data_IF_982953256261
#
_entry.id   IF_982953256261
#
_cell.length_a   1.000
_cell.length_b   1.000
_cell.length_c   1.000
_cell.angle_alpha   90.00
_cell.angle_beta   90.00
_cell.angle_gamma   90.00
#
_symmetry.space_group_name_H-M   'P 1'
#
loop_
_entity.id
_entity.type
_entity.pdbx_description
1 polymer ?
#
# COMPACT_ATOMS: atom_id res chain seq x y z
N UNK A 1 27.08 -7.68 -24.21
CA UNK A 1 26.02 -8.03 -24.04
C UNK A 1 25.68 -9.31 -22.47
N UNK A 2 25.25 -8.59 -21.64
CA UNK A 2 24.36 -7.89 -21.26
C UNK A 2 24.48 -7.42 -19.82
N UNK A 3 24.03 -6.30 -20.26
CA UNK A 3 24.39 -4.86 -19.02
C UNK A 3 23.48 -5.35 -17.55
N UNK A 4 24.45 -5.66 -16.40
CA UNK A 4 24.68 -5.55 -15.27
C UNK A 4 23.80 -4.06 -15.14
N UNK A 5 21.90 -4.29 -14.71
CA UNK A 5 21.12 -3.88 -14.18
C UNK A 5 21.77 -3.95 -12.40
N UNK A 6 22.66 -3.50 -11.82
CA UNK A 6 22.70 -2.53 -10.65
C UNK A 6 21.22 -1.54 -10.00
N UNK A 7 20.33 -2.22 -10.08
CA UNK A 7 19.04 -1.95 -8.91
C UNK A 7 19.09 -1.97 -7.55
N UNK A 8 19.98 -1.03 -7.02
CA UNK A 8 20.14 -1.00 -5.63
C UNK A 8 19.13 -2.21 -4.73
N UNK A 9 19.85 -2.30 -3.53
CA UNK A 9 18.94 -3.04 -2.65
C UNK A 9 17.83 -2.80 -2.14
N UNK A 10 16.79 -3.41 -2.27
CA UNK A 10 15.38 -2.60 -1.40
C UNK A 10 16.04 -2.87 0.15
N UNK A 11 16.89 -2.14 0.68
CA UNK A 11 17.17 -1.92 2.33
C UNK A 11 16.02 -1.53 2.80
N UNK A 12 15.39 -2.47 3.53
CA UNK A 12 15.03 -2.47 4.58
C UNK A 12 13.38 -1.91 4.88
N UNK A 13 12.62 -2.07 3.79
CA UNK A 13 11.29 -1.66 4.37
C UNK A 13 10.71 -2.95 5.49
N UNK A 14 11.21 -2.61 6.49
CA UNK A 14 10.62 -3.31 7.75
C UNK A 14 10.36 -4.75 7.80
N UNK A 15 11.04 -5.21 8.83
CA UNK A 15 11.32 -6.59 9.40
C UNK A 15 10.33 -6.85 10.09
N UNK A 16 8.85 -6.26 9.85
CA UNK A 16 7.98 -5.69 10.46
C UNK A 16 6.71 -6.78 11.12
N UNK A 17 6.86 -7.75 11.39
CA UNK A 17 5.84 -8.29 12.21
C UNK A 17 4.88 -7.99 13.17
N UNK A 18 5.17 -6.78 13.15
CA UNK A 18 4.69 -5.77 14.25
C UNK A 18 4.08 -4.48 13.67
N UNK A 19 3.95 -4.16 12.75
CA UNK A 19 3.57 -2.76 12.50
C UNK A 19 1.91 -2.97 12.04
N UNK A 20 1.40 -2.20 13.11
CA UNK A 20 -0.13 -1.80 12.83
C UNK A 20 -0.74 -1.41 11.92
N UNK A 21 0.28 -0.82 11.21
CA UNK A 21 -0.30 0.31 9.73
C UNK A 21 -0.28 -1.19 8.68
N UNK A 22 1.02 -2.26 8.66
CA UNK A 22 0.75 -3.36 7.49
C UNK A 22 -0.31 -4.30 8.24
N UNK A 23 -0.63 -4.53 9.10
CA UNK A 23 -1.43 -5.08 9.71
C UNK A 23 -3.04 -4.88 8.99
N UNK A 24 -3.14 -3.62 9.54
CA UNK A 24 -4.41 -2.71 9.17
C UNK A 24 -4.37 -2.81 7.85
N UNK A 25 -3.82 -2.15 6.90
CA UNK A 25 -4.03 -2.35 5.48
C UNK A 25 -4.27 -3.76 5.16
N UNK A 26 -3.70 -4.82 5.41
CA UNK A 26 -3.86 -6.08 5.00
C UNK A 26 -5.10 -6.84 5.41
N UNK A 27 -5.40 -6.34 6.52
CA UNK A 27 -6.90 -6.84 6.99
C UNK A 27 -8.22 -6.00 6.33
N UNK A 28 -7.98 -4.66 6.04
CA UNK A 28 -8.78 -4.14 5.07
C UNK A 28 -9.07 -4.45 3.64
N UNK A 29 -7.52 -4.32 3.45
CA UNK A 29 -7.78 -4.84 1.68
C UNK A 29 -8.21 -6.50 1.82
N UNK A 30 -8.18 -7.34 2.90
CA UNK A 30 -8.58 -8.60 2.43
C UNK A 30 -10.41 -8.79 2.36
N UNK A 31 -11.14 -7.44 2.73
CA UNK A 31 -12.45 -8.02 2.23
C UNK A 31 -12.51 -7.47 0.94
N UNK A 32 -11.82 -6.91 -0.01
CA UNK A 32 -11.90 -6.69 -1.18
C UNK A 32 -10.97 -7.94 -1.83
N UNK A 33 -10.58 -8.65 -1.50
CA UNK A 33 -10.07 -9.62 -2.38
C UNK A 33 -10.99 -11.16 -2.75
N UNK A 34 -10.70 -10.93 -4.14
CA UNK A 34 -10.70 -12.14 -4.46
C UNK A 34 -10.34 -13.41 -4.46
N UNK A 35 -9.16 -13.58 -4.34
CA UNK A 35 -8.71 -15.13 -3.81
C UNK A 35 -8.17 -15.10 -2.34
N UNK A 36 -8.91 -15.68 -1.42
CA UNK A 36 -8.15 -15.99 -0.08
C UNK A 36 -6.73 -16.62 0.29
N UNK A 37 -6.29 -17.22 -0.40
CA UNK A 37 -4.95 -18.36 -0.20
C UNK A 37 -3.56 -18.01 -0.86
N UNK A 38 -3.54 -16.51 -1.71
CA UNK A 38 -2.22 -16.32 -1.73
C UNK A 38 -1.45 -15.92 -0.92
N UNK A 39 -0.16 -15.67 -0.99
CA UNK A 39 1.12 -15.06 0.05
C UNK A 39 1.20 -13.50 -0.27
N UNK A 40 0.50 -12.45 0.36
CA UNK A 40 0.92 -11.21 -0.11
C UNK A 40 2.07 -11.01 0.83
N UNK A 41 2.44 -9.97 0.42
CA UNK A 41 3.60 -9.01 1.27
C UNK A 41 3.86 -8.07 0.61
N UNK A 42 4.18 -6.78 1.07
CA UNK A 42 4.16 -5.45 0.75
C UNK A 42 4.94 -5.08 -0.84
N UNK A 43 5.68 -6.25 -1.29
CA UNK A 43 5.75 -5.75 -3.02
C UNK A 43 5.09 -6.31 -3.90
N UNK A 44 3.92 -7.25 -3.26
CA UNK A 44 2.38 -7.45 -3.77
C UNK A 44 1.74 -6.37 -4.90
N UNK A 45 1.69 -6.22 -5.79
CA UNK A 45 0.84 -5.25 -6.76
C UNK A 45 -0.49 -5.41 -6.69
N UNK A 46 -1.38 -4.34 -6.81
CA UNK A 46 -2.79 -4.48 -6.32
C UNK A 46 -3.14 -5.02 -7.05
N UNK A 47 -3.07 -4.94 -8.54
CA UNK A 47 -3.77 -5.57 -9.77
C UNK A 47 -3.34 -7.17 -9.74
N UNK A 48 -2.29 -8.00 -8.77
CA UNK A 48 -2.19 -9.04 -8.85
C UNK A 48 -2.99 -9.60 -7.88
N UNK A 49 -3.54 -8.52 -7.01
CA UNK A 49 -4.64 -8.93 -6.09
C UNK A 49 -6.41 -8.87 -6.75
N UNK A 50 -6.10 -8.17 -7.64
CA UNK A 50 -7.50 -8.34 -8.40
C UNK A 50 -8.08 -7.20 -7.73
N UNK A 51 -7.46 -5.99 -7.11
CA UNK A 51 -8.27 -4.86 -6.62
C UNK A 51 -8.53 -4.30 -7.80
N UNK A 52 -9.97 -4.11 -8.28
CA UNK A 52 -9.92 -2.95 -9.06
C UNK A 52 -9.84 -1.35 -9.10
N UNK A 53 -10.03 -0.74 -9.58
CA UNK A 53 -10.23 1.05 -9.84
C UNK A 53 -11.05 1.28 -8.56
N UNK A 54 -12.68 0.71 -8.41
CA UNK A 54 -13.35 0.82 -7.77
C UNK A 54 -13.24 0.16 -6.32
N UNK A 55 -12.55 -0.74 -6.38
CA UNK A 55 -12.43 -1.80 -4.52
C UNK A 55 -11.39 -0.64 -4.30
N UNK A 56 -10.35 -0.21 -4.77
CA UNK A 56 -9.07 0.72 -4.44
C UNK A 56 -9.63 2.30 -3.55
N UNK A 57 -10.41 2.59 -4.35
CA UNK A 57 -11.05 3.93 -3.76
C UNK A 57 -11.84 3.37 -2.67
N UNK A 58 -12.52 2.19 -2.15
CA UNK A 58 -13.14 2.12 -1.26
C UNK A 58 -12.40 1.52 -0.05
N UNK A 59 -11.17 0.77 -0.49
CA UNK A 59 -10.28 0.91 0.34
C UNK A 59 -9.17 1.93 0.96
N UNK A 60 -9.24 2.63 0.11
CA UNK A 60 -9.00 4.23 0.72
C UNK A 60 -9.51 4.79 1.48
N UNK A 61 -11.08 5.01 0.88
CA UNK A 61 -11.95 5.49 2.13
C UNK A 61 -11.96 4.45 3.48
N UNK A 62 -11.42 3.03 3.67
CA UNK A 62 -11.87 2.82 4.94
C UNK A 62 -10.79 3.02 5.29
N UNK A 63 -9.48 2.85 5.03
CA UNK A 63 -8.22 3.06 6.00
C UNK A 63 -7.88 4.97 6.10
N UNK A 64 -8.49 5.80 5.63
CA UNK A 64 -8.87 7.13 5.63
C UNK A 64 -9.16 7.26 6.66
N UNK A 65 -10.67 7.03 6.80
CA UNK A 65 -11.27 6.91 8.03
C UNK A 65 -11.10 6.17 9.26
N UNK A 66 -10.64 4.99 9.44
CA UNK A 66 -9.48 3.91 10.22
C UNK A 66 -8.70 4.57 10.97
N UNK A 67 -7.52 5.43 10.26
CA UNK A 67 -6.16 6.39 10.50
C UNK A 67 -6.62 7.67 10.62
N UNK A 68 -7.96 8.78 10.34
CA UNK A 68 -8.48 9.52 10.52
C UNK A 68 -7.16 10.85 9.37
N UNK A 69 -7.01 10.01 7.85
CA UNK A 69 -6.10 10.97 7.13
C UNK A 69 -6.66 11.28 6.00
N UNK A 70 -5.84 12.15 5.42
CA UNK A 70 -6.27 11.64 4.08
C UNK A 70 -5.28 11.50 3.19
N UNK A 71 -5.48 10.78 2.19
CA UNK A 71 -4.53 10.00 1.62
C UNK A 71 -4.28 10.59 0.11
N UNK A 72 -3.70 11.68 0.10
CA UNK A 72 -3.01 12.24 -1.46
C UNK A 72 -2.75 11.95 -2.53
N UNK A 73 -3.57 10.71 -3.23
CA UNK A 73 -2.82 10.22 -4.42
C UNK A 73 -3.26 10.44 -5.84
N UNK A 74 -2.17 10.64 -6.86
CA UNK A 74 -2.23 11.05 -8.21
C UNK A 74 -2.15 9.81 -8.84
N UNK A 75 -3.03 9.48 -9.28
CA UNK A 75 -3.28 8.67 -10.57
C UNK A 75 -2.74 8.51 -11.45
N UNK A 76 -2.66 9.55 -12.07
CA UNK A 76 -2.03 10.54 -13.46
C UNK A 76 0.25 9.81 -13.36
N UNK A 77 0.34 10.16 -11.92
CA UNK A 77 1.77 10.25 -11.60
C UNK A 77 2.06 8.48 -11.23
N UNK A 78 1.20 7.71 -10.60
CA UNK A 78 1.47 6.42 -10.30
C UNK A 78 -0.23 5.65 -10.91
N UNK A 79 -0.27 4.94 -11.75
CA UNK A 79 -1.69 4.05 -12.18
C UNK A 79 -1.78 3.23 -11.03
N UNK A 80 -3.06 3.38 -10.35
CA UNK A 80 -3.77 2.18 -9.31
C UNK A 80 -3.10 0.60 -9.72
N UNK A 81 -2.97 0.17 -10.71
CA UNK A 81 -2.90 -1.10 -11.19
C UNK A 81 -0.72 -1.23 -10.80
N UNK A 82 -0.18 -0.63 -11.09
CA UNK A 82 1.24 -0.64 -11.05
C UNK A 82 1.62 -0.05 -9.12
N UNK A 83 0.47 0.13 -8.37
CA UNK A 83 0.58 0.56 -6.61
C UNK A 83 1.49 -1.11 -6.37
N UNK A 84 1.90 -0.86 -5.17
CA UNK A 84 1.77 -2.04 -4.13
C UNK A 84 1.28 -2.11 -3.15
N UNK A 85 1.05 -2.64 -2.41
CA UNK A 85 0.91 -2.65 -0.74
C UNK A 85 2.04 -1.66 -0.29
N UNK A 86 3.03 -1.86 -0.39
CA UNK A 86 4.25 -1.18 0.32
C UNK A 86 4.11 0.19 -0.11
N UNK A 87 3.66 0.42 -1.16
CA UNK A 87 2.95 2.44 -1.20
C UNK A 87 1.89 2.31 -0.66
N UNK A 88 1.26 1.90 -0.50
CA UNK A 88 -0.14 2.25 0.17
C UNK A 88 0.67 2.26 1.63
N UNK A 89 0.84 1.69 2.17
CA UNK A 89 1.49 1.48 3.44
C UNK A 89 2.49 3.26 3.62
N UNK A 90 2.98 3.14 2.55
CA UNK A 90 4.32 4.63 2.77
C UNK A 90 3.35 5.97 2.53
N UNK A 91 2.39 5.57 1.69
CA UNK A 91 0.85 6.43 1.80
C UNK A 91 0.86 7.11 3.08
N UNK A 92 0.29 6.04 3.94
CA UNK A 92 -0.47 6.54 4.94
C UNK A 92 0.40 6.79 6.52
N UNK A 93 1.62 6.33 6.33
CA UNK A 93 2.78 6.69 7.13
C UNK A 93 3.41 8.38 6.91
N UNK A 94 3.51 8.76 5.38
CA UNK A 94 3.41 10.29 5.68
C UNK A 94 2.31 10.83 5.98
N UNK A 95 0.93 10.44 5.40
CA UNK A 95 0.03 11.30 5.84
C UNK A 95 -0.28 11.04 7.39
N UNK A 96 0.04 10.33 8.46
CA UNK A 96 0.00 10.34 9.55
C UNK A 96 1.24 11.46 10.26
N UNK A 97 2.36 10.84 9.46
CA UNK A 97 3.50 12.25 10.07
C UNK A 97 3.19 13.18 9.75
N UNK A 98 2.50 14.13 8.30
CA UNK A 98 1.88 15.28 8.06
C UNK A 98 0.65 15.19 9.38
N UNK A 99 -0.18 14.51 9.60
CA UNK A 99 -1.08 14.98 10.65
C UNK A 99 -0.71 15.51 11.85
N UNK A 100 0.33 14.76 11.97
CA UNK A 100 1.19 14.92 13.69
C UNK A 100 1.94 15.49 13.69
N UNK A 101 1.99 16.72 12.87
CA UNK A 101 3.11 18.07 12.44
C UNK A 101 1.87 19.35 12.66
N UNK A 102 0.73 18.99 11.78
CA UNK A 102 -0.22 20.00 11.96
C UNK A 102 -1.35 19.97 13.31
N UNK A 103 -1.74 18.95 14.12
CA UNK A 103 -2.01 18.92 15.33
C UNK A 103 -1.01 19.97 16.17
#
# INVERSE_FOLDING_TARGET
>A
MAATAAILPAAQIGSDAGDEVVTSVFEIAKKYLKTADADWNTETRLEEAQIDSLDFVELVFEIEDKFGIELNFNANEQPVGEMTFGNVVALIRSALARKARTA
#
